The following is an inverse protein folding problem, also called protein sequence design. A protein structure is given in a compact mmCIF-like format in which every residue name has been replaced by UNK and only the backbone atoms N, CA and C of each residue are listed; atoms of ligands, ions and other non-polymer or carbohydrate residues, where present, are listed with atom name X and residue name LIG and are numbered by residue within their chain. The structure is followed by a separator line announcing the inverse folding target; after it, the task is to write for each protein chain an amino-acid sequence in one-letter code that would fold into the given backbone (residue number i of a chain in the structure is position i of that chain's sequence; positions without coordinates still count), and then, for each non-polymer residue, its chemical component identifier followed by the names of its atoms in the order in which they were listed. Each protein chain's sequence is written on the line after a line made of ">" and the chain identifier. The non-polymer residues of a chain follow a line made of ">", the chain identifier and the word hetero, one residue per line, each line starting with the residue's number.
data_IF_470121867908
#
_entry.id   IF_470121867908
#
_cell.length_a   1.000
_cell.length_b   1.000
_cell.length_c   1.000
_cell.angle_alpha   90.00
_cell.angle_beta   90.00
_cell.angle_gamma   90.00
#
_symmetry.space_group_name_H-M   'P 1'
#
loop_
_entity.id
_entity.type
_entity.pdbx_description
1 polymer ?
#
# COMPACT_ATOMS: atom_id res chain seq x y z
N UNK A 1 10.99 -13.07 23.50
CA UNK A 1 11.25 -12.63 22.28
C UNK A 1 10.46 -11.73 21.91
N UNK A 2 9.97 -10.52 21.01
CA UNK A 2 9.73 -9.42 20.90
C UNK A 2 8.83 -9.53 19.69
N UNK A 3 7.58 -9.14 19.57
CA UNK A 3 6.46 -9.13 18.37
C UNK A 3 6.76 -8.34 17.59
N UNK A 4 7.07 -8.91 16.43
CA UNK A 4 7.34 -7.77 14.83
C UNK A 4 6.41 -8.00 13.88
N UNK A 5 6.07 -6.49 13.43
CA UNK A 5 5.32 -6.81 12.25
C UNK A 5 6.62 -7.22 10.73
N UNK A 6 5.76 -8.29 9.90
CA UNK A 6 6.95 -8.06 9.17
C UNK A 6 6.39 -8.42 8.04
N UNK A 7 6.33 -7.63 6.82
CA UNK A 7 5.66 -8.06 5.08
C UNK A 7 7.00 -8.96 4.56
N UNK A 8 6.23 -10.00 3.52
CA UNK A 8 7.16 -10.45 2.50
C UNK A 8 7.20 -9.63 1.33
N UNK A 9 8.68 -9.65 1.08
CA UNK A 9 9.12 -8.90 -0.13
C UNK A 9 9.60 -10.22 -1.23
N UNK A 10 9.90 -10.87 -0.74
CA UNK A 10 10.39 -11.80 -1.86
C UNK A 10 9.74 -13.35 -1.28
N UNK A 11 9.51 -14.00 -2.06
CA UNK A 11 9.09 -15.39 -1.66
C UNK A 11 10.18 -16.54 -1.55
N UNK A 12 10.20 -17.36 -0.88
CA UNK A 12 11.76 -18.36 -0.38
C UNK A 12 12.07 -18.90 -1.45
N UNK A 13 13.76 -18.99 -1.67
CA UNK A 13 13.94 -19.48 -2.96
C UNK A 13 15.31 -20.24 -2.75
N UNK A 14 14.77 -21.89 -2.94
CA UNK A 14 15.47 -22.97 -2.81
C UNK A 14 15.47 -23.54 -1.34
N UNK A 15 16.64 -23.50 -0.56
CA UNK A 15 16.96 -23.42 1.01
C UNK A 15 16.87 -21.97 1.84
N UNK A 16 16.67 -21.01 0.87
CA UNK A 16 16.67 -20.12 1.88
C UNK A 16 15.32 -19.24 1.89
N UNK A 17 15.04 -18.72 3.18
CA UNK A 17 13.65 -18.38 3.74
C UNK A 17 13.05 -17.04 3.15
N UNK A 18 12.17 -16.74 3.16
CA UNK A 18 11.16 -15.80 2.25
C UNK A 18 12.33 -14.22 2.80
N UNK A 19 12.37 -13.03 2.35
CA UNK A 19 12.70 -12.02 2.54
C UNK A 19 11.69 -11.36 3.52
N UNK A 20 12.22 -10.73 4.26
CA UNK A 20 10.85 -9.47 5.40
C UNK A 20 11.39 -8.30 5.45
N UNK A 21 10.74 -7.92 5.75
CA UNK A 21 10.63 -6.31 5.69
C UNK A 21 9.86 -5.56 6.87
N UNK A 22 10.06 -4.81 8.07
CA UNK A 22 9.23 -4.22 8.92
C UNK A 22 8.17 -2.95 8.61
N UNK A 23 9.46 -2.67 7.19
CA UNK A 23 8.34 -1.33 6.35
C UNK A 23 7.39 -1.93 5.98
N UNK A 24 6.11 -1.73 6.54
CA UNK A 24 5.09 -1.98 5.67
C UNK A 24 4.39 -1.27 4.48
N UNK A 25 3.88 -1.78 3.31
CA UNK A 25 3.31 -1.26 2.06
C UNK A 25 2.54 -1.87 1.95
N UNK A 26 1.23 -1.24 1.19
CA UNK A 26 -0.14 -1.90 0.94
C UNK A 26 -0.36 -1.29 -0.24
N UNK A 27 -0.19 -1.47 -1.30
CA UNK A 27 -0.51 -1.88 -2.95
C UNK A 27 -1.59 -1.23 -3.46
N UNK A 28 -2.26 -0.41 -3.97
CA UNK A 28 -3.23 -0.23 -4.29
C UNK A 28 -3.29 0.26 -6.32
N UNK A 29 -4.66 0.41 -7.21
CA UNK A 29 -4.71 0.52 -8.21
C UNK A 29 -3.57 1.81 -8.76
N UNK A 30 -3.41 2.79 -8.27
CA UNK A 30 -3.08 3.98 -8.66
C UNK A 30 -1.69 4.77 -7.45
N UNK A 31 -1.82 4.13 -6.17
CA UNK A 31 -1.04 4.70 -5.31
C UNK A 31 -0.42 3.06 -4.27
N UNK A 32 0.75 3.29 -3.58
CA UNK A 32 1.00 2.40 -2.51
C UNK A 32 0.83 3.45 -1.84
N UNK A 33 0.57 2.75 -0.08
CA UNK A 33 -0.02 3.60 0.88
C UNK A 33 1.45 3.11 2.05
N UNK A 34 1.94 3.85 2.43
CA UNK A 34 2.85 3.25 3.67
C UNK A 34 2.83 3.99 4.40
N UNK A 35 2.42 3.45 5.67
CA UNK A 35 1.71 3.62 7.21
C UNK A 35 3.34 4.59 8.22
N UNK A 36 2.70 5.66 8.27
CA UNK A 36 4.26 5.78 9.61
C UNK A 36 4.63 6.88 8.47
N UNK A 37 4.62 7.17 7.43
CA UNK A 37 5.05 8.22 6.44
C UNK A 37 6.62 8.68 5.88
N UNK A 38 7.15 6.71 6.36
CA UNK A 38 8.45 6.80 5.92
C UNK A 38 8.93 7.29 4.04
N UNK A 39 8.11 7.30 3.70
CA UNK A 39 8.01 6.99 1.79
C UNK A 39 7.18 8.26 1.37
N UNK A 40 7.49 8.76 0.66
CA UNK A 40 6.72 9.71 -0.15
C UNK A 40 7.53 9.86 -1.91
N UNK A 41 6.53 9.45 -2.47
CA UNK A 41 6.93 9.74 -3.89
C UNK A 41 5.89 9.92 -5.25
N UNK A 42 6.52 10.28 -6.36
CA UNK A 42 5.18 10.54 -7.70
C UNK A 42 6.48 9.36 -8.78
N UNK A 43 5.91 8.25 -9.33
CA UNK A 43 6.39 8.02 -11.10
C UNK A 43 6.69 8.90 -11.53
N UNK A 44 8.42 9.00 -11.85
CA UNK A 44 8.98 9.99 -12.70
C UNK A 44 8.82 9.34 -14.24
N UNK A 45 8.19 8.58 -14.37
CA UNK A 45 7.12 8.17 -15.47
C UNK A 45 6.36 9.29 -15.97
N UNK A 46 5.18 9.83 -15.12
CA UNK A 46 4.39 10.69 -15.36
C UNK A 46 5.15 12.19 -15.70
N UNK A 47 4.35 12.63 -16.78
CA UNK A 47 4.23 14.20 -16.91
C UNK A 47 4.59 15.34 -15.91
N UNK A 48 5.49 15.98 -15.89
CA UNK A 48 5.62 16.86 -14.58
C UNK A 48 4.17 18.02 -14.38
N UNK A 49 3.65 17.80 -15.52
CA UNK A 49 2.18 18.19 -15.07
C UNK A 49 1.11 17.64 -14.46
N UNK A 50 1.28 16.76 -14.52
CA UNK A 50 0.61 15.39 -13.55
C UNK A 50 0.58 14.85 -12.49
N UNK A 51 2.34 15.05 -12.51
CA UNK A 51 2.72 14.99 -11.04
C UNK A 51 2.38 15.87 -10.32
N UNK A 52 1.85 17.26 -10.82
CA UNK A 52 1.41 18.35 -9.56
C UNK A 52 -0.12 18.39 -9.46
N UNK A 53 -0.80 17.89 -10.20
CA UNK A 53 -2.14 17.75 -10.48
C UNK A 53 -2.34 16.71 -9.31
N UNK A 54 -1.89 15.43 -9.54
CA UNK A 54 -1.85 14.21 -8.08
C UNK A 54 -1.14 14.41 -6.77
N UNK A 55 -0.41 15.35 -6.95
CA UNK A 55 0.18 16.02 -5.32
C UNK A 55 -0.59 16.87 -4.60
N UNK A 56 -1.09 17.84 -5.88
CA UNK A 56 -2.69 18.39 -4.99
C UNK A 56 -3.94 17.92 -4.20
N UNK A 57 -4.82 17.06 -5.21
CA UNK A 57 -5.47 15.75 -4.60
C UNK A 57 -4.50 15.37 -3.72
N UNK A 58 -3.73 14.39 -3.75
CA UNK A 58 -3.52 13.35 -2.69
C UNK A 58 -3.30 14.29 -1.45
N UNK A 59 -2.77 15.57 -1.22
CA UNK A 59 -2.41 16.40 -0.43
C UNK A 59 -3.79 16.49 0.30
N UNK A 60 -5.17 16.07 0.07
CA UNK A 60 -6.26 16.86 0.33
C UNK A 60 -6.91 15.36 1.22
N UNK A 61 -6.38 14.38 0.48
CA UNK A 61 -7.42 12.75 1.09
C UNK A 61 -6.22 12.12 1.72
N UNK A 62 -5.26 12.06 1.77
CA UNK A 62 -4.18 11.71 2.66
C UNK A 62 -3.79 11.58 4.57
N UNK A 63 -4.04 10.80 4.95
CA UNK A 63 -3.42 11.47 6.49
C UNK A 63 -2.46 12.20 6.65
N UNK A 64 -1.92 13.00 7.45
CA UNK A 64 -0.52 13.26 7.81
C UNK A 64 0.46 12.78 8.08
N UNK A 65 0.12 11.59 9.08
CA UNK A 65 0.99 10.29 9.40
C UNK A 65 1.02 9.25 8.40
N UNK A 66 0.76 9.55 6.96
CA UNK A 66 0.99 8.53 5.76
C UNK A 66 1.84 8.69 4.87
N UNK A 67 2.48 7.55 4.48
CA UNK A 67 2.83 8.07 2.98
C UNK A 67 2.52 7.40 1.95
N UNK A 68 3.65 7.88 0.42
CA UNK A 68 2.54 7.69 -0.36
C UNK A 68 3.44 7.69 -1.59
N UNK A 69 3.90 6.58 -2.68
CA UNK A 69 4.22 6.74 -3.93
C UNK A 69 3.20 6.26 -5.05
N UNK A 70 2.93 7.13 -5.41
CA UNK A 70 2.17 7.22 -6.78
C UNK A 70 2.49 6.65 -8.02
N UNK A 71 1.99 5.38 -8.27
CA UNK A 71 1.94 5.18 -10.21
C UNK A 71 1.79 5.46 -10.81
N UNK A 72 2.49 4.79 -11.93
CA UNK A 72 2.22 5.43 -13.57
C UNK A 72 0.80 5.26 -13.43
N UNK A 73 -0.21 4.55 -13.01
CA UNK A 73 -1.36 3.93 -13.37
C UNK A 73 -2.33 5.22 -13.33
N UNK A 74 -2.00 6.29 -12.12
CA UNK A 74 -2.48 6.91 -11.46
C UNK A 74 -2.57 8.60 -13.05
N UNK A 75 -2.05 8.23 -13.79
CA UNK A 75 -2.27 8.86 -15.06
C UNK A 75 -3.92 9.35 -15.45
N UNK A 76 -4.28 10.41 -15.51
CA UNK A 76 -5.49 10.49 -15.72
C UNK A 76 -6.58 9.88 -14.79
N UNK A 77 -6.03 9.80 -13.36
CA UNK A 77 -7.08 9.57 -12.59
C UNK A 77 -7.81 10.48 -11.66
N UNK A 78 -9.36 10.44 -11.67
CA UNK A 78 -10.14 10.96 -10.77
C UNK A 78 -10.24 11.41 -9.60
N UNK A 79 -10.25 12.44 -8.95
CA UNK A 79 -10.02 12.33 -7.76
C UNK A 79 -10.95 11.85 -6.88
N UNK A 80 -12.04 11.62 -7.28
CA UNK A 80 -12.93 10.30 -6.67
C UNK A 80 -12.27 8.57 -6.85
N UNK A 81 -11.61 8.75 -7.65
CA UNK A 81 -10.65 7.04 -7.64
C UNK A 81 -9.75 7.17 -6.95
N UNK A 82 -8.88 8.50 -7.08
CA UNK A 82 -7.43 8.27 -5.90
C UNK A 82 -7.97 8.74 -4.45
N UNK A 83 -9.12 8.78 -4.09
CA UNK A 83 -9.68 9.27 -2.60
C UNK A 83 -10.51 7.56 -2.50
N UNK A 84 -11.33 6.88 -3.09
CA UNK A 84 -11.43 5.48 -3.12
C UNK A 84 -10.02 4.64 -2.87
N UNK A 85 -9.32 4.29 -3.58
CA UNK A 85 -8.08 3.97 -3.27
C UNK A 85 -7.71 4.22 -2.16
N UNK A 86 -7.06 5.46 -1.35
CA UNK A 86 -6.41 5.88 -0.57
C UNK A 86 -7.60 5.46 0.80
N UNK A 87 -8.71 5.87 0.71
CA UNK A 87 -9.89 5.29 1.90
C UNK A 87 -9.79 3.76 1.97
N UNK A 88 -9.44 3.05 0.56
CA UNK A 88 -9.46 1.49 1.12
C UNK A 88 -8.29 1.00 1.57
N UNK A 89 -7.28 1.78 1.35
CA UNK A 89 -5.85 1.12 1.74
C UNK A 89 -5.74 1.73 3.39
N UNK A 90 -6.30 2.41 3.93
CA UNK A 90 -6.20 2.84 5.19
C UNK A 90 -7.10 2.64 5.92
N UNK A 91 -8.46 1.97 5.16
CA UNK A 91 -9.19 0.79 6.54
C UNK A 91 -8.51 -0.88 6.31
N UNK A 92 -7.80 -0.95 5.53
CA UNK A 92 -6.98 -2.26 5.31
C UNK A 92 -5.72 -2.26 6.38
N UNK A 93 -4.76 -0.80 6.46
CA UNK A 93 -4.14 -0.89 7.46
C UNK A 93 -4.76 -0.78 8.37
N UNK A 94 -6.12 -0.44 9.14
CA UNK A 94 -6.87 -0.32 10.54
C UNK A 94 -7.14 -1.77 10.70
N UNK A 95 -7.80 -2.24 9.74
CA UNK A 95 -7.86 -3.89 9.95
C UNK A 95 -6.63 -4.89 10.40
N UNK A 96 -5.22 -4.43 9.88
CA UNK A 96 -4.23 -5.40 9.80
C UNK A 96 -3.67 -4.69 11.49
N UNK A 97 -3.94 -3.68 11.80
CA UNK A 97 -3.11 -2.87 13.02
C UNK A 97 -4.29 -3.51 14.30
N UNK A 98 -5.34 -3.23 14.07
CA UNK A 98 -6.53 -4.26 14.87
C UNK A 98 -5.88 -5.77 15.12
N UNK A 99 -5.54 -6.36 13.99
CA UNK A 99 -5.37 -7.81 14.22
C UNK A 99 -3.87 -8.02 15.16
N UNK A 100 -2.68 -7.04 14.55
CA UNK A 100 -1.34 -6.81 15.44
C UNK A 100 -1.58 -6.61 17.03
N UNK A 101 -2.69 -6.22 17.21
CA UNK A 101 -2.66 -5.99 18.76
C UNK A 101 -3.41 -7.10 20.01
N UNK A 102 -4.39 -7.92 18.99
CA UNK A 102 -5.43 -8.94 19.42
C UNK A 102 -4.87 -10.25 18.66
N UNK A 103 -3.58 -10.20 17.94
CA UNK A 103 -3.42 -12.04 17.80
C UNK A 103 -2.10 -12.19 18.50
N UNK A 104 -2.14 -13.77 19.08
CA UNK A 104 -1.11 -14.25 19.35
C UNK A 104 -0.14 -14.52 17.96
N UNK A 105 1.23 -14.38 18.58
CA UNK A 105 2.45 -14.46 16.99
C UNK A 105 3.25 -16.09 17.12
N UNK A 106 3.02 -16.23 16.05
CA UNK A 106 3.14 -16.22 14.76
C UNK A 106 1.13 -16.34 14.31
N UNK A 107 1.04 -15.24 13.51
CA UNK A 107 0.01 -15.01 12.67
C UNK A 107 0.04 -14.67 11.45
N UNK A 108 -0.67 -15.35 10.34
CA UNK A 108 -1.04 -14.70 9.05
C UNK A 108 -2.05 -13.44 9.20
N UNK A 109 -2.12 -11.82 8.86
CA UNK A 109 -2.63 -11.04 9.22
C UNK A 109 -3.34 -10.72 8.22
N UNK A 110 -2.66 -10.08 7.26
CA UNK A 110 -2.91 -9.79 5.64
C UNK A 110 -2.25 -10.76 4.53
N UNK A 111 -3.11 -11.18 3.92
CA UNK A 111 -2.65 -12.39 2.24
C UNK A 111 -3.56 -10.94 1.29
N UNK A 112 -2.59 -11.19 0.20
CA UNK A 112 -2.81 -10.33 -0.84
C UNK A 112 -3.66 -11.42 -2.05
N UNK A 113 -4.98 -11.13 -2.32
CA UNK A 113 -6.01 -12.12 -3.15
C UNK A 113 -5.33 -12.57 -4.41
N UNK A 114 -5.44 -13.66 -4.71
CA UNK A 114 -5.25 -14.52 -5.91
C UNK A 114 -5.22 -13.85 -7.63
N UNK A 115 -4.44 -13.69 -8.31
CA UNK A 115 -4.46 -12.88 -9.36
C UNK A 115 -5.25 -13.05 -9.68
N UNK A 116 -5.99 -14.66 -10.03
CA UNK A 116 -7.13 -14.69 -10.75
C UNK A 116 -8.21 -13.28 -10.04
N UNK A 117 -8.45 -13.34 -8.73
CA UNK A 117 -9.74 -12.15 -8.37
C UNK A 117 -9.34 -11.50 -8.54
N UNK A 118 -7.99 -10.42 -8.59
CA UNK A 118 -7.94 -9.08 -8.96
C UNK A 118 -8.41 -8.71 -10.37
N UNK A 119 -7.86 -9.68 -11.40
CA UNK A 119 -8.02 -9.65 -12.36
C UNK A 119 -10.04 -9.35 -12.46
N UNK A 120 -10.92 -10.09 -11.58
CA UNK A 120 -11.95 -10.50 -12.18
C UNK A 120 -12.52 -9.01 -11.25
N UNK A 121 -12.01 -8.53 -10.08
CA UNK A 121 -12.83 -7.15 -9.77
C UNK A 121 -12.29 -5.79 -10.47
N UNK A 122 -11.42 -6.15 -11.14
CA UNK A 122 -10.75 -5.12 -12.08
C UNK A 122 -11.19 -4.60 -13.40
N UNK A 123 -12.06 -5.54 -13.79
CA UNK A 123 -13.01 -5.71 -15.38
C UNK A 123 -14.12 -5.07 -15.08
#
# INVERSE_FOLDING_TARGET
>A
GDKVLVQVTKDPVGHKGARLTSQISLPGRYLVYVPGGAMNGISRKLPDTERARLKKILKEVLPESSGVIVRTAAEGATEDQLTRDVQRLTAQWEHINRQVETTGAPALLHSEPDLLVKIVRDV
#
